data_IF_348988612395
#
_entry.id   IF_348988612395
#
_cell.length_a   1.000
_cell.length_b   1.000
_cell.length_c   1.000
_cell.angle_alpha   90.00
_cell.angle_beta   90.00
_cell.angle_gamma   90.00
#
_symmetry.space_group_name_H-M   'P 1'
#
loop_
_entity.id
_entity.type
_entity.pdbx_description
1 polymer ?
#
# COMPACT_ATOMS: atom_id res chain seq x y z
N UNK A 1 -3.95 14.05 -3.65
CA UNK A 1 -4.07 14.15 -2.33
C UNK A 1 -3.15 15.36 -1.52
N UNK A 2 -3.85 16.28 -0.63
CA UNK A 2 -2.69 16.76 0.52
C UNK A 2 -2.24 16.20 1.56
N UNK A 3 -0.47 16.20 1.99
CA UNK A 3 0.04 15.32 2.94
C UNK A 3 -1.00 15.34 4.20
N UNK A 4 -1.35 16.57 4.67
CA UNK A 4 -1.80 16.73 6.04
C UNK A 4 -3.32 15.62 6.10
N UNK A 5 -4.06 15.49 5.02
CA UNK A 5 -5.77 15.18 4.86
C UNK A 5 -5.30 13.43 4.65
N UNK A 6 -3.94 13.08 3.65
CA UNK A 6 -3.63 11.70 3.82
C UNK A 6 -3.04 11.20 4.70
N UNK A 7 -2.46 11.47 5.93
CA UNK A 7 -2.16 11.50 6.73
C UNK A 7 -3.78 11.00 8.16
N UNK A 8 -3.97 11.82 7.93
CA UNK A 8 -5.04 12.21 9.02
C UNK A 8 -5.99 10.59 8.75
N UNK A 9 -6.45 10.76 6.98
CA UNK A 9 -7.14 9.93 6.80
C UNK A 9 -6.85 7.75 6.97
N UNK A 10 -5.45 7.83 6.82
CA UNK A 10 -4.68 7.02 7.37
C UNK A 10 -4.76 6.44 8.44
N UNK A 11 -5.26 7.05 9.64
CA UNK A 11 -4.77 7.15 11.29
C UNK A 11 -3.87 5.97 11.26
N UNK A 12 -2.28 6.30 10.84
CA UNK A 12 -1.36 6.18 11.20
C UNK A 12 -0.27 6.79 11.84
N UNK A 13 0.97 6.73 12.29
CA UNK A 13 1.65 6.92 13.19
C UNK A 13 2.61 7.66 12.45
N UNK A 14 2.94 8.28 12.18
CA UNK A 14 3.95 9.50 11.20
C UNK A 14 5.80 9.37 12.49
N UNK A 15 6.20 8.74 12.01
CA UNK A 15 7.70 8.03 12.49
C UNK A 15 8.97 9.31 11.44
N UNK A 16 8.90 9.24 10.46
CA UNK A 16 9.74 10.13 9.85
C UNK A 16 9.30 11.03 8.69
N UNK A 17 9.43 12.43 8.66
CA UNK A 17 9.24 13.87 7.74
C UNK A 17 10.33 13.93 7.53
N UNK A 18 10.45 14.20 5.56
CA UNK A 18 11.29 15.00 5.32
C UNK A 18 10.27 16.22 4.05
N UNK A 19 11.11 17.07 3.88
CA UNK A 19 10.54 18.19 2.71
C UNK A 19 9.86 17.24 1.74
N UNK A 20 9.45 16.44 1.00
CA UNK A 20 9.30 15.75 0.13
C UNK A 20 9.12 14.45 0.40
N UNK A 21 8.83 14.06 1.42
CA UNK A 21 8.47 12.51 1.68
C UNK A 21 8.47 12.34 3.37
N UNK A 22 7.46 11.11 3.56
CA UNK A 22 6.98 10.94 5.37
C UNK A 22 6.99 9.27 5.15
N UNK A 23 7.17 8.70 6.28
CA UNK A 23 6.97 7.38 6.32
C UNK A 23 5.80 6.92 7.44
N UNK A 24 5.11 6.23 7.30
CA UNK A 24 3.64 6.05 8.46
C UNK A 24 3.77 4.64 8.85
N UNK A 25 4.17 4.50 10.23
CA UNK A 25 3.69 3.32 10.92
C UNK A 25 2.34 2.66 11.05
N UNK A 26 1.93 1.44 10.59
CA UNK A 26 0.96 1.14 11.06
C UNK A 26 0.68 0.23 11.75
N UNK A 27 2.06 -0.63 11.80
CA UNK A 27 2.34 -1.67 12.85
C UNK A 27 3.55 -1.65 12.70
N UNK A 28 4.43 -2.95 13.97
CA UNK A 28 5.33 -3.64 13.98
C UNK A 28 5.88 -3.91 12.48
N UNK A 29 4.99 -4.47 11.99
CA UNK A 29 4.92 -5.40 10.32
C UNK A 29 4.57 -4.70 9.19
N UNK A 30 4.12 -3.25 9.61
CA UNK A 30 3.68 -2.48 8.43
C UNK A 30 3.64 -1.47 7.85
N UNK A 31 4.24 -0.92 7.31
CA UNK A 31 5.01 0.51 6.95
C UNK A 31 4.57 1.00 5.68
N UNK A 32 4.52 2.40 5.22
CA UNK A 32 4.02 2.89 4.40
C UNK A 32 4.93 4.72 4.32
N UNK A 33 6.09 4.28 2.88
CA UNK A 33 6.56 5.55 2.62
C UNK A 33 5.43 6.23 1.48
N UNK A 34 6.03 7.63 1.72
CA UNK A 34 5.49 8.11 0.68
C UNK A 34 5.52 9.74 0.06
N UNK A 35 5.84 10.18 -1.02
CA UNK A 35 6.61 10.88 -1.91
C UNK A 35 5.31 12.02 -2.31
N UNK A 36 5.81 12.95 -2.22
CA UNK A 36 5.05 14.44 -2.39
C UNK A 36 5.86 15.26 -3.09
N UNK A 37 4.61 16.08 -4.22
CA UNK A 37 5.18 16.88 -5.13
C UNK A 37 4.21 18.19 -4.58
N UNK A 38 4.86 18.86 -4.02
CA UNK A 38 4.12 20.47 -4.07
C UNK A 38 3.14 20.33 -2.63
N UNK A 39 3.49 18.88 -1.94
CA UNK A 39 2.57 18.97 -0.71
C UNK A 39 1.20 18.00 -1.26
N UNK A 40 1.23 17.56 -2.31
CA UNK A 40 0.44 16.35 -2.76
C UNK A 40 1.12 15.18 -2.46
N UNK A 41 0.84 14.43 -2.08
CA UNK A 41 1.16 12.93 -2.42
C UNK A 41 1.22 12.10 -3.46
N UNK A 42 1.85 11.95 -4.13
CA UNK A 42 2.13 11.57 -6.11
C UNK A 42 2.59 10.22 -5.81
N UNK A 43 3.47 9.35 -4.77
CA UNK A 43 3.69 7.79 -4.81
C UNK A 43 3.59 7.51 -3.04
N UNK A 44 3.51 6.16 -3.30
CA UNK A 44 3.10 5.41 -2.00
C UNK A 44 3.49 4.25 -1.89
N UNK A 45 4.76 3.77 -1.41
CA UNK A 45 4.94 2.33 -0.98
C UNK A 45 4.37 1.33 0.17
N UNK A 46 4.05 0.61 0.09
CA UNK A 46 3.20 -0.49 1.32
C UNK A 46 4.68 -1.43 1.63
N UNK A 47 5.20 -1.38 2.77
CA UNK A 47 6.19 -2.63 2.89
C UNK A 47 5.16 -3.45 4.28
N UNK A 48 5.11 -4.84 4.21
CA UNK A 48 4.47 -5.80 4.88
C UNK A 48 5.24 -7.17 5.22
N UNK A 49 5.63 -7.80 6.10
CA UNK A 49 5.48 -8.65 6.43
C UNK A 49 4.85 -9.49 6.41
N UNK A 50 5.27 -10.76 5.29
CA UNK A 50 4.13 -11.99 4.76
C UNK A 50 4.00 -12.49 5.83
N UNK A 51 4.34 -13.64 7.04
CA UNK A 51 4.33 -13.97 7.77
C UNK A 51 4.63 -13.57 9.05
N UNK A 52 3.77 -13.16 10.24
CA UNK A 52 4.26 -12.99 11.92
C UNK A 52 3.92 -13.85 12.90
N UNK A 53 3.30 -15.14 12.38
CA UNK A 53 2.53 -15.92 13.52
C UNK A 53 2.21 -16.75 12.76
N UNK A 54 2.48 -18.39 13.18
CA UNK A 54 2.00 -19.56 12.87
C UNK A 54 0.76 -20.29 13.26
N UNK A 55 0.33 -19.03 13.98
CA UNK A 55 -1.02 -19.12 14.86
C UNK A 55 -1.87 -18.53 13.53
N UNK A 56 -2.79 -19.16 13.33
CA UNK A 56 -3.65 -18.98 12.00
C UNK A 56 -4.86 -17.30 12.22
N UNK A 57 -5.09 -17.63 13.25
CA UNK A 57 -5.69 -16.38 13.43
C UNK A 57 -5.26 -15.52 13.35
N UNK A 58 -3.93 -14.57 13.91
CA UNK A 58 -3.07 -13.83 14.11
C UNK A 58 -2.55 -13.62 12.63
N UNK A 59 -2.44 -14.80 11.56
CA UNK A 59 -1.65 -14.50 10.75
C UNK A 59 -2.51 -13.85 9.48
N UNK A 60 -4.12 -14.54 9.90
CA UNK A 60 -5.37 -13.82 9.08
C UNK A 60 -5.43 -11.90 9.29
N UNK A 61 -5.51 -11.96 10.53
CA UNK A 61 -5.77 -10.27 11.17
C UNK A 61 -4.40 -9.58 10.62
N UNK A 62 -3.49 -10.05 10.25
CA UNK A 62 -2.01 -9.32 9.44
C UNK A 62 -2.62 -9.36 8.43
N UNK A 63 -2.75 -10.06 7.41
CA UNK A 63 -3.42 -10.10 6.05
C UNK A 63 -4.35 -9.09 6.16
N UNK A 64 -5.39 -9.10 6.54
CA UNK A 64 -6.43 -8.49 6.87
C UNK A 64 -6.57 -6.52 6.54
N UNK A 65 -5.57 -6.68 7.65
CA UNK A 65 -4.46 -5.15 8.01
C UNK A 65 -4.10 -4.73 6.77
N UNK A 66 -3.03 -5.91 6.34
CA UNK A 66 -2.11 -5.38 4.51
C UNK A 66 -2.89 -5.09 3.88
N UNK A 67 -4.38 -5.97 3.52
CA UNK A 67 -5.39 -5.37 2.34
C UNK A 67 -5.90 -4.03 2.88
N UNK A 68 -6.30 -3.84 3.70
CA UNK A 68 -7.00 -2.70 4.50
C UNK A 68 -6.17 -1.39 4.10
N UNK A 69 -4.84 -1.49 4.43
CA UNK A 69 -4.54 -0.38 4.23
C UNK A 69 -3.84 0.01 2.70
N UNK A 70 -4.07 -1.10 1.79
CA UNK A 70 -4.03 -1.31 0.48
C UNK A 70 -5.09 -0.54 -0.20
N UNK A 71 -6.24 -0.94 0.06
CA UNK A 71 -7.20 -0.20 0.11
C UNK A 71 -7.55 0.84 0.30
N UNK A 72 -7.12 1.25 1.36
CA UNK A 72 -7.36 3.12 2.11
C UNK A 72 -6.40 3.98 0.87
N UNK A 73 -5.19 3.58 0.53
CA UNK A 73 -4.11 4.24 -0.27
C UNK A 73 -4.90 3.92 -1.54
N UNK A 74 -5.34 3.14 -2.21
CA UNK A 74 -6.18 3.36 -3.42
C UNK A 74 -7.01 4.17 -3.70
N UNK A 75 -8.39 3.85 -2.69
CA UNK A 75 -9.01 5.19 -2.25
C UNK A 75 -8.47 6.53 -2.48
N UNK A 76 -7.58 6.88 -1.27
CA UNK A 76 -7.43 8.41 -0.90
C UNK A 76 -6.27 8.90 -1.99
N UNK A 77 -5.40 8.46 -2.70
CA UNK A 77 -4.48 8.53 -3.93
C UNK A 77 -5.04 8.52 -4.88
N UNK A 78 -5.69 7.67 -5.45
CA UNK A 78 -6.09 7.27 -6.38
C UNK A 78 -7.72 7.40 -7.00
N UNK A 79 -8.10 7.64 -5.73
CA UNK A 79 -9.95 7.99 -5.84
C UNK A 79 -10.33 6.48 -6.33
N UNK A 80 -10.02 5.93 -6.42
CA UNK A 80 -10.50 3.97 -7.01
C UNK A 80 -11.79 4.02 -5.67
N UNK A 81 -12.70 3.46 -6.39
CA UNK A 81 -14.00 2.69 -6.19
C UNK A 81 -13.81 1.61 -5.54
N UNK A 82 -14.62 0.59 -4.60
CA UNK A 82 -14.70 -0.76 -4.64
C UNK A 82 -14.70 -1.41 -5.84
N UNK A 83 -15.45 -1.18 -7.18
CA UNK A 83 -14.88 -1.90 -8.26
C UNK A 83 -13.54 -2.50 -8.90
N UNK A 84 -13.37 -0.63 -8.60
CA UNK A 84 -11.83 -0.48 -9.21
C UNK A 84 -10.79 -0.79 -8.58
N UNK A 85 -11.10 -1.15 -7.19
CA UNK A 85 -9.81 -1.85 -6.05
C UNK A 85 -10.08 -3.51 -6.46
N UNK A 86 -11.04 -4.18 -6.38
CA UNK A 86 -11.34 -5.69 -7.10
C UNK A 86 -10.69 -5.70 -8.54
N UNK A 87 -10.81 -5.02 -9.04
CA UNK A 87 -9.92 -4.80 -10.60
C UNK A 87 -8.40 -5.06 -10.27
N UNK A 88 -8.16 -3.62 -9.67
CA UNK A 88 -6.97 -3.76 -9.10
C UNK A 88 -5.93 -5.14 -8.34
N UNK A 89 -6.72 -5.14 -7.45
CA UNK A 89 -6.16 -7.15 -6.63
C UNK A 89 -5.98 -7.93 -7.63
N UNK A 90 -7.21 -8.08 -8.68
CA UNK A 90 -7.07 -9.32 -9.34
C UNK A 90 -6.07 -9.22 -10.60
N UNK A 91 -5.42 -7.85 -10.81
CA UNK A 91 -4.73 -7.47 -11.98
C UNK A 91 -3.25 -8.24 -11.39
N UNK A 92 -3.38 -7.15 -10.31
CA UNK A 92 -1.68 -7.47 -9.62
C UNK A 92 -1.86 -8.58 -8.99
N UNK A 93 -2.61 -9.87 -9.43
CA UNK A 93 -2.69 -11.17 -8.72
C UNK A 93 -2.78 -11.79 -7.83
N UNK A 94 -3.39 -11.02 -6.76
CA UNK A 94 -4.03 -11.21 -5.41
C UNK A 94 -4.71 -12.45 -5.37
N UNK A 95 -5.58 -12.82 -6.06
CA UNK A 95 -6.31 -13.98 -6.43
C UNK A 95 -5.19 -15.06 -6.65
N UNK A 96 -4.67 -15.39 -7.48
CA UNK A 96 -3.85 -16.40 -8.13
C UNK A 96 -2.44 -16.71 -7.78
N UNK A 97 -1.88 -15.57 -6.68
CA UNK A 97 -0.54 -15.55 -6.14
C UNK A 97 0.18 -15.27 -7.11
N UNK A 98 -0.02 -14.77 -8.16
CA UNK A 98 1.01 -14.42 -9.21
C UNK A 98 1.43 -12.95 -8.70
N UNK A 99 1.34 -12.12 -8.19
CA UNK A 99 2.48 -10.95 -6.96
C UNK A 99 3.50 -11.80 -6.67
N UNK A 100 3.89 -12.71 -6.12
CA UNK A 100 5.06 -13.24 -5.54
C UNK A 100 6.02 -13.44 -6.86
N UNK A 101 5.93 -13.16 -7.65
CA UNK A 101 7.40 -13.00 -9.10
C UNK A 101 7.40 -11.75 -9.49
N UNK A 102 6.46 -10.66 -9.28
CA UNK A 102 6.36 -8.94 -9.15
C UNK A 102 4.95 -8.93 -10.62
N UNK A 103 4.25 -8.93 -10.23
CA UNK A 103 2.93 -8.31 -11.11
C UNK A 103 3.03 -6.32 -11.66
N UNK A 104 2.85 -6.12 -12.08
CA UNK A 104 3.06 -4.39 -12.62
C UNK A 104 1.70 -4.47 -13.59
N UNK A 105 1.00 -3.29 -13.53
CA UNK A 105 -0.05 -2.51 -14.43
C UNK A 105 -0.01 -1.25 -14.27
N UNK A 106 -0.49 -0.61 -15.62
CA UNK A 106 -1.12 0.61 -15.32
C UNK A 106 -2.49 0.85 -15.14
N UNK A 107 -3.00 1.49 -14.45
CA UNK A 107 -4.25 2.34 -14.31
C UNK A 107 -4.62 3.51 -14.53
N UNK A 108 -5.12 4.27 -15.25
CA UNK A 108 -5.43 5.66 -15.74
C UNK A 108 -3.51 6.07 -15.20
N UNK A 109 -3.50 7.49 -14.36
CA UNK A 109 -2.37 8.25 -14.68
C UNK A 109 -1.46 7.15 -13.46
N UNK A 110 -1.55 6.27 -12.40
CA UNK A 110 -0.96 5.24 -11.94
C UNK A 110 -0.29 3.86 -12.18
N UNK A 111 0.84 4.43 -12.05
CA UNK A 111 1.89 2.50 -12.46
C UNK A 111 1.48 1.98 -11.05
N UNK A 112 0.93 1.01 -10.87
CA UNK A 112 1.03 -0.27 -9.54
C UNK A 112 1.79 -1.08 -9.71
N UNK A 113 2.41 -1.66 -8.82
CA UNK A 113 3.15 -2.85 -8.63
C UNK A 113 3.29 -3.66 -7.29
N UNK A 114 3.24 -4.71 -7.22
CA UNK A 114 3.02 -5.85 -6.61
C UNK A 114 4.16 -6.80 -6.27
N UNK A 115 4.55 -7.08 -5.03
CA UNK A 115 6.31 -8.29 -5.61
C UNK A 115 6.02 -8.62 -3.99
N UNK A 116 6.60 -10.27 -3.61
CA UNK A 116 7.41 -10.13 -2.50
C UNK A 116 8.73 -10.70 -2.67
N UNK A 117 9.24 -9.90 -1.83
CA UNK A 117 11.02 -10.13 -1.77
C UNK A 117 11.45 -10.25 -0.37
N UNK A 118 11.96 -11.61 -0.10
CA UNK A 118 12.81 -11.87 0.59
C UNK A 118 11.83 -11.97 1.85
N UNK A 119 10.64 -12.49 2.14
CA UNK A 119 9.64 -12.54 3.16
C UNK A 119 8.63 -10.99 3.06
N UNK A 120 9.51 -10.30 2.37
CA UNK A 120 8.67 -8.60 2.61
C UNK A 120 7.51 -8.90 1.46
N UNK A 121 6.71 -8.52 1.62
CA UNK A 121 5.60 -7.90 0.52
C UNK A 121 5.49 -6.57 0.90
N UNK A 122 5.73 -6.46 -0.79
CA UNK A 122 5.57 -4.47 -1.45
C UNK A 122 4.59 -4.45 -2.24
N UNK A 123 3.89 -3.39 -2.28
CA UNK A 123 3.52 -2.72 -2.97
C UNK A 123 3.33 -1.39 -3.32
N UNK A 124 3.96 -0.98 -4.41
CA UNK A 124 4.11 0.65 -5.39
C UNK A 124 3.04 0.59 -5.87
N UNK A 125 2.47 2.13 -5.52
CA UNK A 125 1.43 3.06 -5.83
C UNK A 125 2.21 4.13 -6.73
N UNK A 126 2.18 4.63 -7.90
CA UNK A 126 2.78 6.39 -8.21
C UNK A 126 2.24 6.45 -9.64
N UNK A 127 2.12 7.98 -9.03
CA UNK A 127 1.31 8.59 -10.39
C UNK A 127 2.56 8.83 -11.53
N UNK A 128 2.11 8.47 -13.19
CA UNK A 128 3.26 8.55 -14.19
C UNK A 128 2.68 9.47 -15.12
#
# INVERSE_FOLDING_TARGET
MKRIDFIKNMNAKEIHQDKSSFVLKHSENLFQTCYCQDDDVTAVQLFATVCVSKDSIKQIKHTESILKVFKSVLSLLCEYDDDDIRLVMNRLGFFDLSFKFGKEMSLYDYLLKAEVVNGLFIVTIAEV
#
